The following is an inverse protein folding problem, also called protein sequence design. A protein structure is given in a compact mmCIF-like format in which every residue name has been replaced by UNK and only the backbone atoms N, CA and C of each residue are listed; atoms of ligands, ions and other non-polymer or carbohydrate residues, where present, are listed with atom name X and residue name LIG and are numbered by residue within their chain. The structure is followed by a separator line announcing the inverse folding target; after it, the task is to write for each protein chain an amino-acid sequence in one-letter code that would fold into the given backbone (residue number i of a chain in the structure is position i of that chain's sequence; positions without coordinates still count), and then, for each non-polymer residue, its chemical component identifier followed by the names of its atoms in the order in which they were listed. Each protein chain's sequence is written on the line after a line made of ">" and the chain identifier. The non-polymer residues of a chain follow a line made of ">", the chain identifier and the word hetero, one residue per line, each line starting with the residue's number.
data_IF_252197493799
#
_entry.id   IF_252197493799
#
_cell.length_a   1.000
_cell.length_b   1.000
_cell.length_c   1.000
_cell.angle_alpha   90.00
_cell.angle_beta   90.00
_cell.angle_gamma   90.00
#
_symmetry.space_group_name_H-M   'P 1'
#
loop_
_entity.id
_entity.type
_entity.pdbx_description
1 polymer ?
#
# COMPACT_ATOMS: atom_id res chain seq x y z
N UNK A 1 17.67 2.34 29.80
CA UNK A 1 16.72 3.46 29.95
C UNK A 1 15.19 2.94 30.45
N UNK A 2 14.61 2.96 31.33
CA UNK A 2 13.34 2.53 31.44
C UNK A 2 12.22 3.50 30.49
N UNK A 3 10.98 3.21 30.16
CA UNK A 3 10.22 3.64 29.47
C UNK A 3 9.02 4.56 30.71
N UNK A 4 9.01 5.58 29.90
CA UNK A 4 8.00 6.30 30.56
C UNK A 4 6.71 5.71 31.18
N UNK A 5 5.96 6.24 32.42
CA UNK A 5 4.65 6.41 32.54
C UNK A 5 4.19 7.04 31.59
N UNK A 6 2.77 7.10 31.43
CA UNK A 6 1.38 7.63 31.05
C UNK A 6 1.35 9.13 31.30
N UNK A 7 2.03 9.44 32.71
CA UNK A 7 1.87 10.96 32.86
C UNK A 7 2.39 11.64 32.24
N UNK A 8 3.86 10.95 32.62
CA UNK A 8 5.60 11.37 32.45
C UNK A 8 5.38 11.85 30.63
N UNK A 9 4.95 11.28 30.14
CA UNK A 9 4.62 11.20 28.57
C UNK A 9 3.97 12.65 28.07
N UNK A 10 2.75 12.68 28.86
CA UNK A 10 1.64 13.51 29.19
C UNK A 10 2.20 15.06 29.16
N UNK A 11 3.04 15.19 30.56
CA UNK A 11 3.70 16.20 30.98
C UNK A 11 4.87 16.83 30.15
N UNK A 12 5.74 16.13 29.36
CA UNK A 12 6.64 15.82 27.97
C UNK A 12 5.71 16.52 27.22
N UNK A 13 4.88 16.03 26.64
CA UNK A 13 4.48 16.35 25.28
C UNK A 13 3.92 17.28 25.46
N UNK A 14 3.09 18.27 26.67
CA UNK A 14 2.20 19.20 26.84
C UNK A 14 3.52 21.08 26.76
N UNK A 15 4.47 19.86 27.27
CA UNK A 15 5.43 21.27 27.54
C UNK A 15 6.01 21.52 26.11
N UNK A 16 6.45 20.74 25.53
CA UNK A 16 6.80 20.46 24.10
C UNK A 16 5.71 21.61 23.21
N UNK A 17 4.80 21.49 23.42
CA UNK A 17 3.39 22.20 22.70
C UNK A 17 3.30 23.66 23.35
N UNK A 18 4.03 24.33 24.43
CA UNK A 18 3.04 25.30 25.15
C UNK A 18 5.04 26.02 25.54
N UNK A 19 5.89 25.58 26.04
CA UNK A 19 7.52 26.19 25.90
C UNK A 19 8.01 26.73 24.67
N UNK A 20 7.24 26.35 23.48
CA UNK A 20 7.73 26.80 22.28
C UNK A 20 9.51 26.44 22.54
N UNK A 21 10.71 27.44 21.46
CA UNK A 21 11.87 27.23 21.34
C UNK A 21 12.48 26.44 22.69
N UNK A 22 12.18 26.47 23.21
CA UNK A 22 13.25 26.85 24.50
C UNK A 22 13.15 24.99 25.13
N UNK A 23 11.86 24.46 24.80
CA UNK A 23 11.86 23.20 25.09
C UNK A 23 12.93 21.97 24.35
N UNK A 24 12.89 22.24 22.89
CA UNK A 24 13.42 21.92 22.22
C UNK A 24 15.18 21.98 21.72
N UNK A 25 15.72 22.79 22.87
CA UNK A 25 17.06 22.61 23.99
C UNK A 25 17.04 22.12 24.93
N UNK A 26 16.08 21.54 25.68
CA UNK A 26 16.36 21.07 26.90
C UNK A 26 16.59 19.95 27.30
N UNK A 27 16.92 19.33 28.19
CA UNK A 27 17.56 17.87 28.24
C UNK A 27 16.31 17.12 28.21
N UNK A 28 14.88 17.20 28.37
CA UNK A 28 13.87 16.98 28.15
C UNK A 28 13.31 16.71 26.56
N UNK A 29 13.92 17.09 25.70
CA UNK A 29 13.61 16.76 24.82
C UNK A 29 14.89 15.75 24.46
N UNK A 30 15.78 15.84 24.84
CA UNK A 30 17.11 14.68 24.44
C UNK A 30 16.54 13.28 24.67
N UNK A 31 15.59 13.69 26.17
CA UNK A 31 14.99 12.07 26.78
C UNK A 31 13.86 11.66 25.75
N UNK A 32 13.32 12.52 25.62
CA UNK A 32 11.85 12.25 24.83
C UNK A 32 12.51 11.55 23.12
N UNK A 33 13.16 12.11 22.98
CA UNK A 33 13.74 11.64 21.27
C UNK A 33 14.51 10.21 21.28
N UNK A 34 15.25 9.56 22.72
CA UNK A 34 15.21 8.42 22.91
C UNK A 34 14.08 7.40 23.76
N UNK A 35 13.00 8.04 24.10
CA UNK A 35 11.78 7.15 24.34
C UNK A 35 11.35 7.18 23.42
N UNK A 36 10.94 7.85 22.14
CA UNK A 36 10.62 7.62 20.82
C UNK A 36 11.31 6.53 19.76
N UNK A 37 12.64 6.61 19.95
CA UNK A 37 13.76 5.73 18.62
C UNK A 37 12.83 4.57 20.23
N UNK A 38 13.27 4.33 21.19
CA UNK A 38 13.72 2.96 21.78
C UNK A 38 12.35 2.33 21.66
N UNK A 39 11.70 2.42 21.97
CA UNK A 39 9.70 2.16 22.17
C UNK A 39 9.05 2.35 21.36
N UNK A 40 9.05 3.26 20.38
CA UNK A 40 7.58 3.36 19.17
C UNK A 40 8.85 3.60 17.59
N UNK A 41 9.52 3.83 17.52
CA UNK A 41 10.31 4.05 16.21
C UNK A 41 9.98 2.51 15.63
N UNK A 42 11.03 1.59 16.40
CA UNK A 42 11.29 0.14 15.57
C UNK A 42 10.00 -0.23 15.00
N UNK A 43 8.96 -0.21 16.32
CA UNK A 43 7.59 -0.62 15.72
C UNK A 43 6.85 -0.16 14.50
N UNK A 44 7.07 0.73 14.40
CA UNK A 44 6.21 1.79 13.68
C UNK A 44 6.88 1.50 12.24
N UNK A 45 8.35 1.39 12.40
CA UNK A 45 9.10 1.37 10.77
C UNK A 45 8.73 -0.06 10.06
N UNK A 46 8.40 -1.08 11.59
CA UNK A 46 8.16 -2.62 10.88
C UNK A 46 6.73 -2.20 10.27
N UNK A 47 5.74 -2.14 10.74
CA UNK A 47 4.16 -1.24 10.42
C UNK A 47 4.41 -0.66 9.23
N UNK A 48 4.99 0.38 9.02
CA UNK A 48 4.82 0.76 7.69
C UNK A 48 5.34 -0.63 6.53
N UNK A 49 6.67 -0.97 6.83
CA UNK A 49 6.99 -1.90 6.07
C UNK A 49 6.37 -2.95 5.36
N UNK A 50 5.60 -3.43 6.31
CA UNK A 50 4.52 -4.51 6.16
C UNK A 50 4.01 -3.99 5.10
N UNK A 51 3.11 -2.98 5.52
CA UNK A 51 1.85 -2.08 5.00
C UNK A 51 2.00 -1.28 3.77
N UNK A 52 3.19 -0.93 3.13
CA UNK A 52 3.26 -0.25 2.17
C UNK A 52 4.58 -1.12 1.42
N UNK A 53 5.03 -1.60 2.07
CA UNK A 53 6.68 -2.76 1.43
C UNK A 53 7.75 -1.72 1.11
N UNK A 54 7.39 -0.64 1.88
CA UNK A 54 8.56 0.44 2.18
C UNK A 54 9.30 0.43 3.34
N UNK A 55 10.96 0.44 3.76
CA UNK A 55 11.00 0.29 4.39
C UNK A 55 11.74 1.89 5.09
N UNK A 56 11.54 2.32 6.09
CA UNK A 56 11.87 3.96 6.74
C UNK A 56 12.55 3.96 7.64
N UNK A 57 13.98 4.28 8.39
CA UNK A 57 14.37 4.23 8.99
C UNK A 57 13.36 4.69 10.25
N UNK A 58 14.30 4.31 11.36
CA UNK A 58 13.64 4.48 12.92
C UNK A 58 14.19 6.13 13.10
N UNK A 59 15.22 6.90 12.95
CA UNK A 59 15.78 8.00 13.29
C UNK A 59 14.48 9.01 12.13
N UNK A 60 13.77 8.35 10.96
CA UNK A 60 13.17 8.78 10.21
C UNK A 60 11.70 9.45 11.06
N UNK A 61 11.02 7.87 11.32
CA UNK A 61 10.32 7.82 12.64
C UNK A 61 10.33 8.55 12.99
N UNK A 62 11.44 8.98 14.12
CA UNK A 62 11.58 9.92 15.09
C UNK A 62 11.55 11.41 14.75
N UNK A 63 12.22 11.71 14.13
CA UNK A 63 11.81 12.70 13.53
C UNK A 63 10.66 13.33 12.91
N UNK A 64 10.11 12.71 12.45
CA UNK A 64 8.82 12.92 11.97
C UNK A 64 7.81 13.38 13.35
N UNK A 65 8.08 12.36 14.25
CA UNK A 65 7.10 12.78 15.57
C UNK A 65 7.42 13.92 16.00
N UNK A 66 8.95 14.24 16.05
CA UNK A 66 8.64 15.39 16.33
C UNK A 66 8.77 16.64 15.70
N UNK A 67 9.16 16.69 14.49
CA UNK A 67 8.18 18.18 13.51
C UNK A 67 6.83 17.48 13.22
N UNK A 68 5.83 17.10 13.37
CA UNK A 68 4.90 16.83 14.08
C UNK A 68 4.09 17.39 15.14
N UNK A 69 4.93 17.14 16.41
CA UNK A 69 4.80 17.53 17.60
C UNK A 69 5.70 19.18 17.72
N UNK A 70 6.27 19.90 17.27
CA UNK A 70 6.67 21.24 17.12
C UNK A 70 5.99 22.01 16.22
N UNK A 71 5.12 21.45 15.23
CA UNK A 71 3.80 22.02 14.26
C UNK A 71 2.68 22.64 15.27
N UNK A 72 2.57 24.00 15.47
CA UNK A 72 1.54 24.01 16.72
C UNK A 72 0.17 23.35 16.09
N UNK A 73 -0.17 23.39 15.36
CA UNK A 73 -1.82 22.91 15.12
C UNK A 73 -1.56 21.25 15.50
N UNK A 74 -0.61 20.49 14.76
CA UNK A 74 -0.74 19.20 15.15
C UNK A 74 -0.39 19.00 16.63
N UNK A 75 0.93 19.56 16.81
CA UNK A 75 1.28 19.17 18.52
C UNK A 75 -0.39 19.17 19.43
N UNK A 76 -0.60 20.52 19.12
CA UNK A 76 -1.79 21.12 20.11
C UNK A 76 -2.95 19.81 19.84
N UNK A 77 -2.95 19.38 19.06
CA UNK A 77 -4.08 18.43 18.86
C UNK A 77 -3.45 17.15 19.64
N UNK A 78 -2.64 16.89 18.59
CA UNK A 78 -1.56 15.81 19.88
C UNK A 78 -1.67 16.00 21.48
N UNK A 79 -1.32 17.27 21.90
CA UNK A 79 -1.10 17.19 23.55
C UNK A 79 -2.94 16.91 23.99
N UNK A 80 -4.12 17.45 23.60
CA UNK A 80 -5.04 17.58 23.67
C UNK A 80 -5.68 16.24 23.77
N UNK A 81 -5.59 15.57 22.65
CA UNK A 81 -5.96 14.10 22.60
C UNK A 81 -5.32 13.33 23.61
N UNK A 82 -3.59 13.31 23.70
CA UNK A 82 -3.06 12.81 24.62
C UNK A 82 -3.81 12.93 26.43
N UNK A 83 -4.29 14.19 26.42
CA UNK A 83 -5.04 14.43 28.23
C UNK A 83 -6.24 13.23 28.09
N UNK A 84 -6.96 13.67 27.30
CA UNK A 84 -7.99 12.20 27.05
C UNK A 84 -8.17 10.98 26.84
N UNK A 85 -6.65 10.61 26.55
CA UNK A 85 -6.33 8.87 26.40
C UNK A 85 -6.00 9.00 28.02
N UNK A 86 -6.79 7.13 28.22
CA UNK A 86 -6.50 6.02 28.82
C UNK A 86 -4.82 5.49 28.77
N UNK A 87 -4.54 5.56 27.73
CA UNK A 87 -3.26 4.94 27.10
C UNK A 87 -2.30 6.00 26.24
N UNK A 88 -1.84 7.14 27.14
CA UNK A 88 -1.25 8.09 26.07
C UNK A 88 0.19 6.98 25.19
N UNK A 89 0.66 6.20 25.23
CA UNK A 89 1.92 5.73 24.46
C UNK A 89 1.28 5.08 23.35
N UNK A 90 -0.12 4.06 23.53
CA UNK A 90 -0.77 3.89 22.18
C UNK A 90 -1.44 5.29 21.65
N UNK A 91 -2.06 6.10 21.84
CA UNK A 91 -2.61 6.90 21.54
C UNK A 91 -1.50 7.99 20.27
N UNK A 92 -0.18 7.88 21.14
CA UNK A 92 1.35 8.69 20.30
C UNK A 92 1.53 7.20 19.31
N UNK A 93 1.28 5.90 19.81
CA UNK A 93 1.89 5.14 18.59
C UNK A 93 1.03 5.07 17.34
N UNK A 94 0.14 5.25 17.67
CA UNK A 94 -1.03 5.85 16.58
C UNK A 94 -1.22 6.93 15.65
N UNK A 95 -0.85 8.01 16.49
CA UNK A 95 -0.39 9.34 16.06
C UNK A 95 0.69 9.26 14.72
N UNK A 96 1.80 8.61 15.21
CA UNK A 96 3.24 8.53 14.67
C UNK A 96 3.29 7.44 13.68
N UNK A 97 1.98 6.68 13.69
CA UNK A 97 1.90 5.68 12.31
C UNK A 97 1.05 6.48 11.58
N UNK A 98 0.34 6.69 11.57
CA UNK A 98 -0.40 8.04 10.49
C UNK A 98 0.17 8.59 9.85
N UNK A 99 0.63 9.67 10.58
CA UNK A 99 2.03 10.22 10.33
C UNK A 99 3.09 9.65 9.27
N UNK A 100 3.54 8.63 9.62
CA UNK A 100 4.84 8.03 9.01
C UNK A 100 4.74 7.44 7.54
N UNK A 101 3.25 6.92 7.96
CA UNK A 101 2.85 6.42 6.96
C UNK A 101 2.78 7.49 5.55
N UNK A 102 1.58 8.88 6.09
CA UNK A 102 2.04 9.85 5.27
C UNK A 102 2.90 10.68 5.00
N UNK A 103 3.77 10.03 5.56
CA UNK A 103 5.25 10.63 4.79
C UNK A 103 6.05 9.76 3.72
N UNK A 104 5.99 8.57 3.98
CA UNK A 104 6.33 7.52 3.48
C UNK A 104 5.50 7.67 1.96
N UNK A 105 4.05 7.48 2.24
CA UNK A 105 3.03 7.85 0.85
C UNK A 105 3.10 9.23 0.08
N UNK A 106 3.94 10.31 0.66
CA UNK A 106 4.30 11.62 0.05
C UNK A 106 5.43 11.25 -0.51
N UNK A 107 6.39 10.72 -0.50
CA UNK A 107 8.04 10.46 -1.16
C UNK A 107 7.65 8.94 -2.03
N UNK A 108 6.72 8.78 -2.04
CA UNK A 108 5.80 7.31 -2.80
C UNK A 108 5.75 7.96 -3.90
N UNK A 109 4.81 9.09 -3.76
CA UNK A 109 4.19 9.90 -4.76
C UNK A 109 5.24 10.85 -5.44
N UNK A 110 6.30 11.57 -4.73
CA UNK A 110 7.52 12.20 -4.90
C UNK A 110 8.15 11.74 -6.28
N UNK A 111 8.57 10.76 -5.55
CA UNK A 111 9.12 9.20 -6.37
C UNK A 111 8.75 8.69 -7.66
N UNK A 112 6.93 8.54 -7.31
CA UNK A 112 6.49 8.60 -8.68
C UNK A 112 6.46 9.63 -9.94
N UNK A 113 6.39 10.91 -9.00
CA UNK A 113 6.60 11.95 -10.23
C UNK A 113 8.16 12.17 -10.36
N UNK A 114 8.97 11.36 -9.77
CA UNK A 114 10.35 11.92 -10.72
C UNK A 114 10.74 11.05 -11.82
N UNK A 115 9.47 9.94 -11.40
CA UNK A 115 9.72 9.06 -13.34
C UNK A 115 9.89 9.83 -14.46
N UNK A 116 9.22 11.04 -14.19
CA UNK A 116 8.93 12.08 -15.37
C UNK A 116 10.28 13.03 -15.74
N UNK A 117 11.29 12.74 -14.58
CA UNK A 117 12.46 13.50 -15.28
C UNK A 117 13.10 13.01 -16.47
N UNK A 118 13.82 13.98 -17.54
CA UNK A 118 14.63 13.32 -18.46
C UNK A 118 16.05 12.44 -17.97
N UNK A 119 16.37 11.49 -17.89
CA UNK A 119 16.86 10.88 -18.03
C UNK A 119 16.77 9.39 -16.85
N UNK A 120 15.59 9.19 -16.24
CA UNK A 120 14.98 8.00 -15.69
C UNK A 120 13.81 7.99 -16.18
N UNK A 121 13.71 6.34 -16.95
CA UNK A 121 12.87 5.90 -17.88
C UNK A 121 11.60 6.14 -18.16
N UNK A 122 11.43 7.34 -18.99
CA UNK A 122 9.99 8.33 -19.13
C UNK A 122 9.08 6.94 -20.21
N UNK A 123 8.02 6.29 -19.21
CA UNK A 123 7.45 5.44 -20.00
C UNK A 123 7.50 3.62 -19.42
N UNK A 124 7.25 2.74 -19.21
CA UNK A 124 7.32 1.35 -19.42
C UNK A 124 7.13 0.96 -20.43
N UNK A 125 7.21 2.03 -21.67
CA UNK A 125 7.17 1.51 -23.25
C UNK A 125 8.27 1.96 -23.43
N UNK A 126 9.03 2.44 -23.11
CA UNK A 126 10.39 2.94 -23.53
C UNK A 126 11.51 2.10 -22.95
N UNK A 127 11.46 1.38 -21.94
CA UNK A 127 11.82 0.02 -21.41
C UNK A 127 12.07 -1.11 -22.13
N UNK A 128 12.12 -0.66 -23.35
CA UNK A 128 12.82 -1.94 -24.21
C UNK A 128 14.43 -2.38 -23.85
N UNK A 129 14.38 -3.42 -23.03
CA UNK A 129 15.61 -3.83 -23.14
C UNK A 129 16.61 -3.66 -22.50
N UNK A 130 16.49 -3.28 -21.49
CA UNK A 130 18.26 -4.05 -20.94
C UNK A 130 17.91 -5.45 -19.86
N UNK A 131 18.60 -6.43 -20.19
CA UNK A 131 18.82 -7.74 -19.69
C UNK A 131 19.15 -7.15 -17.99
N UNK A 132 20.41 -6.41 -18.34
CA UNK A 132 20.90 -5.54 -16.96
C UNK A 132 20.16 -6.26 -15.35
N UNK A 133 18.78 -5.59 -15.27
CA UNK A 133 17.62 -5.14 -14.39
C UNK A 133 17.04 -6.55 -13.23
N UNK A 134 17.27 -7.66 -14.38
CA UNK A 134 16.62 -8.82 -13.62
C UNK A 134 15.61 -9.33 -13.85
N UNK A 135 14.51 -7.96 -14.28
CA UNK A 135 12.86 -7.99 -14.21
C UNK A 135 12.44 -8.88 -15.48
N UNK A 136 11.73 -9.36 -15.32
CA UNK A 136 11.06 -9.98 -16.47
C UNK A 136 10.21 -9.35 -17.31
N UNK A 137 10.18 -9.18 -18.93
CA UNK A 137 9.61 -8.11 -19.86
C UNK A 137 8.25 -7.92 -19.16
N UNK A 138 7.70 -6.96 -19.51
CA UNK A 138 5.95 -6.86 -19.52
C UNK A 138 5.31 -7.42 -20.00
N UNK A 139 5.52 -7.78 -21.44
CA UNK A 139 4.70 -8.74 -22.52
C UNK A 139 4.63 -10.18 -21.55
N UNK A 140 5.98 -10.68 -21.19
CA UNK A 140 5.53 -12.14 -20.63
C UNK A 140 5.27 -12.39 -19.09
N UNK A 141 5.26 -10.77 -18.27
CA UNK A 141 4.56 -11.09 -17.26
C UNK A 141 3.17 -10.72 -17.73
N UNK A 142 2.44 -10.00 -18.96
CA UNK A 142 0.90 -9.78 -19.14
C UNK A 142 0.49 -11.21 -19.80
N UNK A 143 1.15 -12.03 -20.18
CA UNK A 143 0.94 -13.44 -20.65
C UNK A 143 0.96 -14.68 -19.55
N UNK A 144 1.60 -14.61 -18.34
CA UNK A 144 1.92 -15.37 -17.62
C UNK A 144 0.73 -15.22 -16.73
N UNK A 145 0.36 -14.16 -16.34
CA UNK A 145 -0.74 -13.60 -15.42
C UNK A 145 -2.15 -14.04 -16.37
N UNK A 146 -2.01 -13.47 -17.36
CA UNK A 146 -3.61 -14.15 -18.30
C UNK A 146 -3.52 -15.71 -18.20
N UNK A 147 -2.43 -16.17 -18.69
CA UNK A 147 -2.82 -18.04 -18.69
C UNK A 147 -3.30 -18.30 -17.10
N UNK A 148 -2.26 -17.74 -16.19
CA UNK A 148 -2.83 -18.10 -15.04
C UNK A 148 -4.53 -17.79 -14.47
N UNK A 149 -4.55 -16.77 -14.93
CA UNK A 149 -5.87 -16.51 -14.59
C UNK A 149 -7.19 -17.37 -15.41
N UNK A 150 -6.65 -17.57 -16.66
CA UNK A 150 -7.43 -18.50 -17.51
C UNK A 150 -7.56 -20.00 -17.01
N UNK A 151 -6.62 -20.36 -16.03
CA UNK A 151 -6.33 -21.58 -16.04
C UNK A 151 -7.32 -22.03 -14.55
N UNK A 152 -8.00 -20.65 -14.44
CA UNK A 152 -8.29 -20.70 -13.17
C UNK A 152 -10.10 -20.42 -12.94
N UNK A 153 -10.64 -19.79 -14.21
CA UNK A 153 -11.92 -20.01 -14.71
C UNK A 153 -12.78 -20.45 -15.72
N UNK A 154 -13.50 -20.81 -15.30
CA UNK A 154 -14.62 -22.08 -16.45
C UNK A 154 -14.76 -21.23 -17.82
N UNK A 155 -15.08 -20.08 -17.53
CA UNK A 155 -15.45 -19.76 -18.84
C UNK A 155 -14.52 -18.64 -19.99
N UNK A 156 -13.33 -19.23 -19.47
CA UNK A 156 -11.94 -18.51 -20.44
C UNK A 156 -12.05 -18.59 -22.18
N UNK A 157 -13.21 -19.01 -22.53
CA UNK A 157 -13.24 -19.25 -24.21
C UNK A 157 -14.16 -17.98 -24.88
N UNK A 158 -14.81 -17.78 -23.54
CA UNK A 158 -16.24 -17.27 -24.10
C UNK A 158 -16.00 -15.69 -23.85
N UNK A 159 -14.59 -14.94 -22.51
CA UNK A 159 -14.16 -13.61 -22.39
C UNK A 159 -12.72 -13.52 -22.86
N UNK A 160 -12.33 -12.08 -22.73
CA UNK A 160 -11.01 -11.95 -23.43
C UNK A 160 -10.25 -11.72 -21.73
N UNK A 161 -9.98 -12.32 -21.17
CA UNK A 161 -9.10 -12.54 -20.26
C UNK A 161 -8.05 -11.74 -20.36
N UNK A 162 -7.46 -12.56 -21.35
CA UNK A 162 -6.10 -11.80 -21.63
C UNK A 162 -6.00 -10.03 -21.81
N UNK A 163 -7.46 -9.67 -22.91
CA UNK A 163 -7.42 -8.12 -22.57
C UNK A 163 -7.27 -7.55 -21.19
N UNK A 164 -8.52 -8.06 -20.90
CA UNK A 164 -8.84 -7.35 -19.10
C UNK A 164 -7.30 -7.49 -18.96
N UNK A 165 -6.81 -8.30 -18.76
CA UNK A 165 -5.00 -8.57 -18.06
C UNK A 165 -4.03 -7.24 -18.34
N UNK A 166 -4.21 -7.19 -19.73
CA UNK A 166 -3.79 -6.23 -20.29
C UNK A 166 -3.53 -4.97 -20.06
N UNK A 167 -5.43 -5.07 -20.14
CA UNK A 167 -5.65 -3.12 -19.82
C UNK A 167 -4.96 -2.77 -18.45
N UNK A 168 -5.12 -3.86 -17.57
CA UNK A 168 -4.20 -3.49 -16.09
C UNK A 168 -2.81 -3.57 -16.19
N UNK A 169 -2.54 -4.01 -17.00
CA UNK A 169 -1.04 -3.99 -17.07
C UNK A 169 -0.47 -2.10 -17.82
N UNK A 170 -1.75 -2.25 -18.63
CA UNK A 170 -1.66 -0.49 -18.79
C UNK A 170 -1.97 0.45 -18.05
N UNK A 171 -2.44 0.44 -17.62
CA UNK A 171 -3.29 1.01 -16.35
C UNK A 171 -3.13 0.69 -15.26
N UNK A 172 -1.81 1.30 -14.97
CA UNK A 172 -1.72 0.71 -12.99
C UNK A 172 -2.02 1.78 -12.33
N UNK A 173 -2.42 1.45 -10.59
CA UNK A 173 -2.85 2.18 -9.86
C UNK A 173 -2.10 3.48 -9.65
N UNK A 174 -2.57 4.71 -9.27
CA UNK A 174 -1.68 5.40 -9.42
C UNK A 174 -1.87 6.12 -7.84
N UNK A 175 -3.01 5.66 -7.18
CA UNK A 175 -3.13 5.81 -6.00
C UNK A 175 -3.87 4.37 -5.54
N UNK A 176 -3.16 3.60 -4.23
CA UNK A 176 -3.00 2.60 -3.27
C UNK A 176 -4.57 2.59 -2.72
N UNK A 177 -5.53 3.63 -3.33
CA UNK A 177 -7.16 3.01 -3.16
C UNK A 177 -8.09 3.46 -3.63
N UNK A 178 -7.51 3.88 -4.89
CA UNK A 178 -8.75 4.30 -5.85
C UNK A 178 -8.93 3.20 -7.11
N UNK A 179 -7.48 3.03 -7.16
CA UNK A 179 -7.55 1.85 -8.54
C UNK A 179 -8.32 0.94 -8.78
N UNK A 180 -9.03 0.44 -7.86
CA UNK A 180 -10.10 -0.91 -8.07
C UNK A 180 -11.27 -0.35 -8.17
N UNK A 181 -11.98 0.81 -7.97
CA UNK A 181 -12.95 1.83 -8.14
C UNK A 181 -13.15 2.09 -9.31
N UNK A 182 -11.63 2.73 -10.30
CA UNK A 182 -11.43 3.31 -11.06
C UNK A 182 -11.87 2.01 -12.53
N UNK A 183 -11.26 0.94 -12.13
CA UNK A 183 -11.11 -0.60 -12.94
C UNK A 183 -12.81 -0.60 -12.82
N UNK A 184 -13.46 -0.65 -12.22
CA UNK A 184 -14.83 -1.01 -11.83
C UNK A 184 -15.84 -0.26 -12.93
N UNK A 185 -15.15 1.00 -12.98
CA UNK A 185 -16.20 2.10 -13.79
C UNK A 185 -15.50 2.00 -15.35
N UNK A 186 -14.76 1.76 -15.39
CA UNK A 186 -13.67 1.49 -16.93
C UNK A 186 -14.83 0.84 -17.60
N UNK A 187 -15.03 1.76 -18.96
CA UNK A 187 -16.54 1.06 -19.94
C UNK A 187 -15.78 0.00 -20.53
N UNK A 188 -14.56 0.09 -21.04
CA UNK A 188 -13.75 -1.37 -21.46
C UNK A 188 -14.03 -2.60 -20.92
N UNK A 189 -14.24 -2.56 -19.47
CA UNK A 189 -14.61 -3.87 -19.46
C UNK A 189 -15.76 -4.64 -19.58
N UNK A 190 -16.81 -3.66 -19.47
CA UNK A 190 -18.61 -3.88 -19.80
C UNK A 190 -18.40 -4.20 -21.77
N UNK A 191 -17.57 -4.07 -22.85
CA UNK A 191 -16.94 -3.96 -23.81
C UNK A 191 -17.10 -5.49 -23.92
N UNK A 192 -16.03 -6.44 -22.75
CA UNK A 192 -15.23 -7.45 -23.05
C UNK A 192 -16.55 -8.34 -22.18
N UNK A 193 -17.49 -7.94 -21.21
CA UNK A 193 -18.27 -8.84 -20.86
C UNK A 193 -18.41 -8.80 -19.40
N UNK A 194 -17.60 -8.22 -18.63
CA UNK A 194 -17.38 -8.35 -17.46
C UNK A 194 -17.79 -7.08 -16.68
N UNK A 195 -18.74 -7.78 -15.34
CA UNK A 195 -19.54 -6.97 -14.34
C UNK A 195 -18.24 -6.43 -13.38
N UNK A 196 -19.28 -5.17 -12.91
CA UNK A 196 -18.26 -4.54 -12.10
C UNK A 196 -17.68 -5.45 -10.71
N UNK A 197 -18.28 -6.40 -10.23
CA UNK A 197 -17.65 -7.07 -9.53
C UNK A 197 -16.33 -8.18 -9.81
N UNK A 198 -16.94 -8.66 -11.29
CA UNK A 198 -15.72 -9.06 -11.87
C UNK A 198 -14.07 -8.69 -11.91
N UNK A 199 -14.75 -6.80 -12.04
CA UNK A 199 -13.53 -6.50 -12.96
C UNK A 199 -12.46 -6.12 -10.97
N UNK A 200 -13.09 -6.37 -10.14
CA UNK A 200 -12.74 -5.73 -9.21
C UNK A 200 -12.50 -7.08 -8.34
N UNK A 201 -12.75 -8.67 -8.55
CA UNK A 201 -12.18 -10.01 -8.77
C UNK A 201 -10.99 -10.05 -9.50
N UNK A 202 -10.72 -9.96 -10.76
CA UNK A 202 -9.83 -9.50 -11.11
C UNK A 202 -8.57 -8.67 -10.75
N UNK A 203 -8.93 -7.21 -10.81
CA UNK A 203 -8.11 -6.19 -10.32
C UNK A 203 -7.28 -6.73 -8.66
N UNK A 204 -7.87 -7.46 -7.87
CA UNK A 204 -7.33 -7.93 -6.72
C UNK A 204 -6.05 -9.31 -7.00
N UNK A 205 -6.00 -9.54 -8.18
CA UNK A 205 -5.26 -11.09 -8.07
C UNK A 205 -4.15 -10.50 -9.19
N UNK A 206 -4.29 -9.27 -9.84
CA UNK A 206 -3.57 -8.76 -10.74
C UNK A 206 -2.52 -7.98 -10.47
N UNK A 207 -3.38 -6.71 -10.12
CA UNK A 207 -2.78 -5.70 -9.04
C UNK A 207 -2.26 -6.13 -7.49
N UNK A 208 -2.73 -6.57 -7.00
CA UNK A 208 -3.38 -7.72 -5.21
C UNK A 208 -4.17 -7.05 -4.84
N UNK A 209 -4.65 -7.43 -3.77
CA UNK A 209 -5.56 -6.74 -2.58
C UNK A 209 -5.30 -6.77 -1.58
N UNK A 210 -5.69 -5.35 -0.72
CA UNK A 210 -5.82 -4.71 0.56
C UNK A 210 -5.93 -5.87 1.34
N UNK A 211 -5.27 -5.43 2.40
CA UNK A 211 -3.87 -5.30 2.71
C UNK A 211 -3.03 -5.50 2.63
N UNK A 212 -2.61 -6.69 1.80
CA UNK A 212 -0.96 -7.29 1.03
C UNK A 212 -1.00 -6.97 -0.10
N UNK A 213 -1.12 -5.63 -0.92
CA UNK A 213 -1.35 -5.89 -2.48
C UNK A 213 0.22 -6.56 -3.02
N UNK A 214 1.18 -6.10 -2.55
CA UNK A 214 2.50 -6.64 -2.82
C UNK A 214 2.89 -8.22 -2.52
N UNK A 215 1.97 -8.84 -1.46
CA UNK A 215 2.10 -10.36 -1.75
C UNK A 215 1.00 -11.35 -2.35
N UNK A 216 0.26 -10.77 -3.10
CA UNK A 216 -1.17 -11.38 -3.41
C UNK A 216 -0.95 -11.00 -5.09
N UNK A 217 -0.06 -9.70 -5.71
CA UNK A 217 -0.43 -9.17 -7.09
C UNK A 217 0.61 -10.14 -8.28
N UNK A 218 0.23 -11.07 -9.00
CA UNK A 218 0.45 -11.79 -9.88
C UNK A 218 1.41 -11.00 -10.56
N UNK A 219 0.86 -9.58 -11.08
CA UNK A 219 2.20 -9.27 -11.72
C UNK A 219 3.97 -8.78 -10.82
N UNK A 220 3.39 -8.53 -10.00
CA UNK A 220 4.55 -8.31 -8.61
C UNK A 220 5.32 -9.43 -9.13
N UNK A 221 4.45 -10.49 -8.70
CA UNK A 221 5.40 -12.17 -8.53
C UNK A 221 6.22 -12.52 -9.94
N UNK A 222 5.53 -12.58 -10.82
CA UNK A 222 5.96 -12.54 -12.13
C UNK A 222 7.39 -12.04 -12.47
N UNK A 223 6.95 -10.14 -12.66
CA UNK A 223 8.08 -9.50 -12.81
C UNK A 223 9.25 -9.65 -12.11
N UNK A 224 9.00 -9.98 -10.34
CA UNK A 224 10.31 -10.06 -9.54
C UNK A 224 10.97 -11.72 -10.19
N UNK A 225 10.45 -12.71 -10.69
CA UNK A 225 10.76 -14.26 -10.65
C UNK A 225 9.78 -14.72 -12.05
N UNK A 226 10.15 -15.01 -13.47
CA UNK A 226 9.74 -15.32 -14.28
C UNK A 226 8.97 -16.98 -13.99
N UNK A 227 9.79 -17.65 -13.00
CA UNK A 227 9.61 -18.97 -12.95
C UNK A 227 9.03 -19.18 -11.52
N UNK A 228 7.97 -18.34 -11.06
CA UNK A 228 7.53 -18.11 -10.08
C UNK A 228 5.70 -18.96 -10.21
N UNK A 229 5.71 -20.35 -9.23
CA UNK A 229 4.37 -20.74 -9.28
C UNK A 229 3.44 -20.35 -8.05
N UNK A 230 2.40 -19.55 -8.70
CA UNK A 230 1.18 -19.25 -7.89
C UNK A 230 0.48 -20.21 -7.09
N UNK A 231 0.82 -21.79 -7.65
CA UNK A 231 0.11 -22.87 -6.89
C UNK A 231 0.98 -23.47 -5.18
N UNK A 232 1.93 -22.91 -5.55
CA UNK A 232 3.11 -23.21 -4.60
C UNK A 232 2.90 -21.87 -3.29
N UNK A 233 2.09 -21.09 -3.69
CA UNK A 233 1.80 -19.74 -3.16
C UNK A 233 0.56 -19.44 -2.23
N UNK A 234 0.61 -19.65 -0.84
CA UNK A 234 -0.68 -19.51 -0.35
C UNK A 234 -1.33 -18.41 -0.33
N UNK A 235 -0.84 -17.61 -0.38
CA UNK A 235 -1.55 -16.18 -0.69
C UNK A 235 -2.03 -16.21 -2.13
N UNK A 236 -1.44 -15.87 -3.16
CA UNK A 236 -1.60 -16.19 -4.15
C UNK A 236 -2.99 -17.10 -4.82
N UNK A 237 -2.43 -18.60 -4.19
CA UNK A 237 -3.75 -19.60 -4.60
C UNK A 237 -4.88 -19.30 -4.07
N UNK A 238 -4.96 -18.63 -2.62
CA UNK A 238 -6.46 -18.40 -1.96
C UNK A 238 -7.18 -17.20 -3.00
N UNK A 239 -6.35 -16.13 -3.25
CA UNK A 239 -6.52 -14.83 -4.20
C UNK A 239 -7.58 -15.25 -5.00
N UNK A 240 -6.25 -16.10 -6.11
CA UNK A 240 -7.23 -17.30 -7.32
C UNK A 240 -8.56 -17.42 -6.89
N UNK A 241 -8.33 -18.77 -5.77
CA UNK A 241 -9.88 -19.75 -5.14
C UNK A 241 -11.08 -18.04 -5.02
N UNK A 242 -10.44 -17.12 -4.64
CA UNK A 242 -11.60 -16.17 -4.10
C UNK A 242 -12.01 -15.53 -5.25
N UNK A 243 -11.18 -15.30 -6.54
CA UNK A 243 -11.63 -14.60 -7.63
C UNK A 243 -12.59 -15.57 -8.38
N UNK A 244 -12.77 -16.80 -8.59
CA UNK A 244 -13.25 -17.86 -9.24
C UNK A 244 -14.42 -17.25 -8.69
N UNK A 245 -14.11 -17.63 -7.31
CA UNK A 245 -15.47 -17.80 -6.66
C UNK A 245 -16.65 -16.19 -6.70
N UNK A 246 -16.24 -15.59 -6.84
CA UNK A 246 -16.88 -13.91 -7.23
C UNK A 246 -17.22 -14.07 -8.84
N UNK A 247 -16.17 -14.45 -9.21
CA UNK A 247 -16.37 -14.64 -11.06
C UNK A 247 -17.71 -15.72 -10.87
N UNK A 248 -17.64 -16.72 -10.70
CA UNK A 248 -19.03 -17.75 -10.54
C UNK A 248 -20.64 -17.10 -9.76
N UNK A 249 -20.16 -16.31 -8.80
CA UNK A 249 -21.69 -15.58 -8.39
C UNK A 249 -22.00 -14.53 -8.95
N UNK A 250 -21.05 -13.42 -9.53
CA UNK A 250 -21.52 -12.81 -10.48
C UNK A 250 -22.59 -13.36 -12.41
N UNK A 251 -21.80 -14.63 -12.70
CA UNK A 251 -22.42 -15.16 -13.76
C UNK A 251 -23.59 -15.54 -13.34
N UNK A 252 -23.44 -16.15 -11.94
CA UNK A 252 -25.33 -16.35 -11.61
C UNK A 252 -26.23 -15.59 -11.42
N UNK A 253 -25.56 -14.25 -11.16
CA UNK A 253 -26.56 -13.00 -11.26
C UNK A 253 -26.69 -12.55 -12.61
N UNK A 254 -25.86 -12.41 -13.14
CA UNK A 254 -25.80 -12.24 -14.72
C UNK A 254 -27.43 -13.13 -15.65
N UNK A 255 -27.51 -13.92 -15.54
CA UNK A 255 -28.22 -15.12 -15.83
C UNK A 255 -29.69 -14.81 -15.74
N UNK A 256 -29.71 -14.83 -14.17
CA UNK A 256 -31.10 -14.07 -13.71
C UNK A 256 -31.79 -12.88 -14.14
N UNK A 257 -30.80 -12.04 -14.40
CA UNK A 257 -31.18 -10.52 -15.09
C UNK A 257 -31.67 -10.76 -16.42
N UNK A 258 -31.31 -12.02 -17.21
CA UNK A 258 -31.64 -12.27 -18.50
C UNK A 258 -33.13 -12.79 -19.10
N UNK A 259 -33.38 -13.86 -17.50
CA UNK A 259 -34.23 -14.49 -17.53
C UNK A 259 -35.77 -13.78 -17.41
N UNK A 260 -35.67 -12.18 -16.48
CA UNK A 260 -36.47 -11.62 -16.11
C UNK A 260 -36.87 -10.58 -17.14
#
# INVERSE_FOLDING_TARGET
>A
MQRWSGNRLKAVVMAATSVGRDFWSSADCAELVDQVDQYLSGQISRSVRAKLGYAIERDEVTNTVLVRLAEASTGQALASGMLSSRDPWAYLAKCAGIWAIGQAGHRVGELDALVHLPGVATSAADAGIDPAHGLTPLPVVIEKTARTVEAFVDDAAERSYRAAVRWFAENPPTHQGHGHAEARRAPEFARMGFAPDEVAALARVTWGGRPNMHVTSLFRAFLLDDAFDPHASRPHRLALMNMRAALARAGVQADQGRAA
#
